data_IF_046003801119
#
_entry.id   IF_046003801119
#
_cell.length_a   1.000
_cell.length_b   1.000
_cell.length_c   1.000
_cell.angle_alpha   90.00
_cell.angle_beta   90.00
_cell.angle_gamma   90.00
#
_symmetry.space_group_name_H-M   'P 1'
#
loop_
_entity.id
_entity.type
_entity.pdbx_description
1 polymer ?
#
# COMPACT_ATOMS: atom_id res chain seq x y z
N UNK A 1 -0.42 -10.46 -13.88
CA UNK A 1 -1.49 -11.07 -13.47
C UNK A 1 -1.64 -10.83 -11.97
N UNK A 2 -2.54 -11.09 -11.62
CA UNK A 2 -2.99 -10.87 -10.04
C UNK A 2 -3.82 -11.81 -9.22
N UNK A 3 -3.09 -12.93 -8.31
CA UNK A 3 -3.64 -13.76 -7.39
C UNK A 3 -3.79 -13.25 -5.91
N UNK A 4 -5.50 -13.51 -5.61
CA UNK A 4 -5.09 -12.84 -4.09
C UNK A 4 -5.46 -14.23 -3.07
N UNK A 5 -5.45 -14.69 -1.72
CA UNK A 5 -5.29 -15.66 -0.96
C UNK A 5 -7.35 -15.13 -0.78
N UNK A 6 -7.69 -16.34 -0.03
CA UNK A 6 -8.71 -16.31 1.11
C UNK A 6 -8.70 -14.90 1.96
N UNK A 7 -10.10 -14.06 1.49
CA UNK A 7 -10.41 -12.90 2.39
C UNK A 7 -10.92 -13.95 3.98
N UNK A 8 -9.72 -13.17 4.57
CA UNK A 8 -9.87 -14.08 5.93
C UNK A 8 -10.90 -12.88 6.78
N UNK A 9 -12.01 -14.07 6.93
CA UNK A 9 -13.31 -13.22 7.64
C UNK A 9 -13.01 -12.09 8.43
N UNK A 10 -11.98 -12.83 9.75
CA UNK A 10 -11.44 -12.32 10.67
C UNK A 10 -9.72 -12.17 10.54
N UNK A 11 -9.25 -10.77 10.23
CA UNK A 11 -7.95 -9.72 11.19
C UNK A 11 -8.17 -9.16 11.38
N UNK A 12 -7.64 -8.93 13.03
CA UNK A 12 -7.80 -7.54 13.53
C UNK A 12 -6.45 -6.54 12.52
N UNK A 13 -7.42 -6.27 11.74
CA UNK A 13 -6.36 -5.24 11.04
C UNK A 13 -6.90 -3.81 12.11
N UNK A 14 -5.85 -3.23 12.85
CA UNK A 14 -6.10 -2.04 13.45
C UNK A 14 -6.60 -0.75 12.99
N UNK A 15 -6.32 -0.91 11.83
CA UNK A 15 -7.45 -0.18 10.94
C UNK A 15 -8.57 -0.45 9.88
N UNK A 16 -9.63 -0.31 10.34
CA UNK A 16 -11.49 -0.90 9.98
C UNK A 16 -11.29 0.28 8.84
N UNK A 17 -11.28 -0.66 7.60
CA UNK A 17 -12.14 0.44 6.18
C UNK A 17 -13.53 0.34 6.64
N UNK A 18 -14.00 1.40 6.51
CA UNK A 18 -15.67 1.58 6.35
C UNK A 18 -16.36 0.17 6.39
N UNK A 19 -17.20 -0.84 7.30
CA UNK A 19 -17.99 -1.73 6.94
C UNK A 19 -19.01 -1.27 5.88
N UNK A 20 -19.76 -0.01 5.33
CA UNK A 20 -20.46 0.49 4.31
C UNK A 20 -19.65 0.35 2.79
N UNK A 21 -18.36 0.46 2.80
CA UNK A 21 -17.26 0.26 1.48
C UNK A 21 -16.98 -1.12 1.42
N UNK A 22 -17.20 -2.19 2.49
CA UNK A 22 -17.00 -3.60 1.85
C UNK A 22 -18.54 -4.45 1.79
N UNK A 23 -19.20 -3.31 2.45
CA UNK A 23 -20.56 -4.23 1.77
C UNK A 23 -21.67 -3.78 0.34
N UNK A 24 -20.66 -2.76 -0.04
CA UNK A 24 -21.01 -2.32 -1.24
C UNK A 24 -20.90 -3.43 -2.39
N UNK A 25 -21.60 -3.59 -3.57
CA UNK A 25 -20.95 -4.69 -4.67
C UNK A 25 -19.91 -4.17 -5.01
N UNK A 26 -18.89 -5.16 -5.40
CA UNK A 26 -17.76 -4.51 -6.14
C UNK A 26 -18.01 -3.67 -7.30
N UNK A 27 -18.69 -3.70 -7.55
CA UNK A 27 -18.92 -2.16 -8.68
C UNK A 27 -18.94 -0.72 -8.13
N UNK A 28 -19.50 -0.92 -7.21
CA UNK A 28 -19.80 0.75 -6.47
C UNK A 28 -18.55 1.07 -6.02
N UNK A 29 -17.39 0.06 -5.23
CA UNK A 29 -16.36 0.61 -4.96
C UNK A 29 -15.30 0.65 -6.19
N UNK A 30 -15.26 -0.60 -6.92
CA UNK A 30 -14.34 0.00 -8.07
C UNK A 30 -14.84 1.32 -9.10
N UNK A 31 -15.90 1.57 -9.01
CA UNK A 31 -16.41 2.92 -9.73
C UNK A 31 -15.52 3.80 -8.80
N UNK A 32 -16.04 4.16 -7.52
CA UNK A 32 -15.62 5.05 -6.41
C UNK A 32 -14.12 5.10 -6.65
N UNK A 33 -13.36 4.25 -6.33
CA UNK A 33 -11.61 4.64 -6.28
C UNK A 33 -11.70 4.89 -8.08
N UNK A 34 -12.19 4.03 -9.21
CA UNK A 34 -11.65 4.71 -10.60
C UNK A 34 -11.76 6.13 -10.76
N UNK A 35 -13.00 7.31 -10.37
CA UNK A 35 -13.55 8.18 -9.60
C UNK A 35 -12.48 9.28 -8.80
N UNK A 36 -11.76 8.56 -7.96
CA UNK A 36 -10.91 8.94 -7.49
C UNK A 36 -9.79 8.62 -8.15
N UNK A 37 -9.29 8.41 -8.83
CA UNK A 37 -8.01 7.95 -9.33
C UNK A 37 -7.93 9.35 -10.23
N UNK A 38 -8.75 9.32 -11.12
CA UNK A 38 -9.08 10.23 -12.33
C UNK A 38 -9.03 11.74 -11.35
N UNK A 39 -9.60 12.29 -10.50
CA UNK A 39 -9.40 13.76 -9.58
C UNK A 39 -8.02 13.67 -9.58
N UNK A 40 -7.27 12.88 -8.91
CA UNK A 40 -6.31 12.15 -8.21
C UNK A 40 -4.82 13.14 -8.82
N UNK A 41 -4.78 12.08 -10.08
CA UNK A 41 -4.30 11.46 -10.75
C UNK A 41 -4.18 11.82 -12.12
N UNK A 42 -5.08 12.23 -12.86
CA UNK A 42 -5.74 12.56 -13.92
C UNK A 42 -5.97 11.78 -15.33
N UNK A 43 -5.96 10.50 -14.46
CA UNK A 43 -5.89 9.40 -15.12
C UNK A 43 -6.56 8.13 -14.69
N UNK A 44 -7.19 7.60 -15.73
CA UNK A 44 -8.32 6.00 -15.37
C UNK A 44 -7.07 5.11 -14.86
N UNK A 45 -7.41 5.12 -13.44
CA UNK A 45 -6.77 3.86 -12.82
C UNK A 45 -6.97 2.30 -14.01
N UNK A 46 -6.31 1.50 -14.43
CA UNK A 46 -5.81 0.60 -14.79
C UNK A 46 -6.36 -0.60 -14.40
N UNK A 47 -7.48 -1.72 -15.03
CA UNK A 47 -7.92 -2.48 -14.49
C UNK A 47 -7.75 -3.82 -13.54
N UNK A 48 -6.36 -4.03 -13.73
CA UNK A 48 -6.01 -4.83 -13.00
C UNK A 48 -5.33 -4.07 -11.07
N UNK A 49 -4.81 -2.92 -11.70
CA UNK A 49 -4.73 -2.12 -10.34
C UNK A 49 -6.12 -1.83 -9.13
N UNK A 50 -7.02 -1.46 -10.15
CA UNK A 50 -8.18 -1.49 -9.68
C UNK A 50 -8.90 -2.88 -9.25
N UNK A 51 -8.58 -4.01 -9.17
CA UNK A 51 -8.81 -5.31 -8.83
C UNK A 51 -7.89 -5.64 -8.12
N UNK A 52 -6.63 -5.08 -8.22
CA UNK A 52 -5.78 -5.12 -6.80
C UNK A 52 -6.01 -4.46 -5.45
N UNK A 53 -6.32 -3.17 -5.49
CA UNK A 53 -6.73 -2.21 -4.66
C UNK A 53 -8.69 -2.70 -3.75
N UNK A 54 -8.97 -3.16 -4.88
CA UNK A 54 -10.24 -3.79 -4.11
C UNK A 54 -10.07 -5.24 -3.34
N UNK A 55 -9.25 -5.97 -3.92
CA UNK A 55 -8.68 -7.21 -2.82
C UNK A 55 -7.99 -6.62 -1.78
N UNK A 56 -7.18 -5.75 -1.70
CA UNK A 56 -6.47 -5.30 -0.53
C UNK A 56 -7.61 -4.52 0.44
N UNK A 57 -8.48 -3.73 -0.05
CA UNK A 57 -9.64 -2.74 0.32
C UNK A 57 -10.70 -4.26 1.25
N UNK A 58 -10.68 -5.47 0.99
CA UNK A 58 -11.24 -6.62 1.52
C UNK A 58 -10.41 -7.27 2.52
N UNK A 59 -8.70 -6.90 2.36
CA UNK A 59 -8.23 -7.27 3.41
C UNK A 59 -7.69 -8.69 2.92
N UNK A 60 -7.59 -8.73 1.87
CA UNK A 60 -7.10 -10.16 1.18
C UNK A 60 -5.50 -9.96 0.98
N UNK A 61 -4.69 -10.30 1.12
CA UNK A 61 -3.41 -10.52 0.29
C UNK A 61 -3.41 -11.15 -1.23
N UNK A 62 -2.51 -9.62 -1.58
CA UNK A 62 -2.63 -9.75 -2.56
C UNK A 62 -0.90 -10.07 -3.44
N UNK A 63 -1.13 -10.78 -4.86
CA UNK A 63 0.55 -11.15 -5.26
C UNK A 63 0.05 -10.61 -6.84
N UNK A 64 0.70 -10.03 -6.86
CA UNK A 64 0.69 -8.68 -7.81
C UNK A 64 2.18 -8.91 -9.34
N UNK A 65 1.69 -9.83 -9.99
CA UNK A 65 2.96 -9.98 -11.18
C UNK A 65 2.33 -8.41 -12.24
N UNK A 66 3.74 -7.79 -12.18
CA UNK A 66 3.56 -6.36 -13.15
C UNK A 66 4.96 -6.17 -13.35
N UNK A 67 5.15 -5.80 -14.63
CA UNK A 67 6.33 -4.74 -14.94
C UNK A 67 7.07 -3.84 -14.65
N UNK A 68 8.00 -3.19 -15.12
CA UNK A 68 8.48 -2.03 -14.67
C UNK A 68 7.92 -0.63 -15.67
N UNK A 69 7.18 0.24 -14.81
CA UNK A 69 6.77 1.40 -15.31
C UNK A 69 5.06 1.15 -15.24
N UNK A 70 4.47 -0.35 -14.97
CA UNK A 70 2.83 -0.51 -14.33
C UNK A 70 2.36 0.29 -13.37
N UNK A 71 3.07 1.04 -12.64
CA UNK A 71 2.40 1.62 -11.76
C UNK A 71 1.86 1.32 -10.37
N UNK A 72 3.02 0.78 -9.90
CA UNK A 72 2.79 0.29 -8.30
C UNK A 72 2.68 1.19 -7.46
N UNK A 73 3.03 2.25 -7.36
CA UNK A 73 3.31 3.27 -6.61
C UNK A 73 1.71 3.79 -6.22
N UNK A 74 0.98 3.88 -7.84
CA UNK A 74 -0.46 4.15 -7.79
C UNK A 74 -1.50 3.44 -6.99
N UNK A 75 -0.96 2.37 -7.10
CA UNK A 75 -2.30 1.11 -6.13
C UNK A 75 -1.71 1.59 -4.70
N UNK A 76 -0.27 1.44 -4.03
CA UNK A 76 -0.54 1.76 -3.06
C UNK A 76 -1.66 3.32 -2.41
N UNK A 77 -1.02 4.58 -3.32
CA UNK A 77 -1.52 5.44 -2.94
C UNK A 77 -3.10 5.61 -3.23
N UNK A 78 -3.93 4.33 -4.24
CA UNK A 78 -5.75 4.58 -4.19
C UNK A 78 -5.87 3.87 -2.84
N UNK A 79 -4.81 2.33 -1.98
CA UNK A 79 -4.90 2.15 -1.08
C UNK A 79 -5.19 2.79 0.17
N UNK A 80 -3.72 3.68 0.52
CA UNK A 80 -3.46 4.66 1.38
C UNK A 80 -5.09 5.62 1.68
N UNK A 81 -5.41 6.16 0.26
CA UNK A 81 -6.84 7.09 0.23
C UNK A 81 -8.02 6.22 0.88
N UNK A 82 -7.93 5.21 0.78
CA UNK A 82 -9.41 4.63 1.48
C UNK A 82 -9.28 4.52 2.78
N UNK A 83 -8.49 4.62 3.63
CA UNK A 83 -8.17 4.55 5.13
C UNK A 83 -8.29 5.53 5.89
N UNK A 84 -9.10 5.45 6.75
CA UNK A 84 -10.23 6.74 7.43
C UNK A 84 -9.09 7.38 8.00
N UNK A 85 -9.05 8.50 8.08
CA UNK A 85 -7.36 9.74 8.28
C UNK A 85 -7.67 9.28 9.85
N UNK A 86 -8.30 9.60 10.74
CA UNK A 86 -8.22 9.31 11.88
C UNK A 86 -7.28 7.95 12.31
N UNK A 87 -7.45 6.74 11.81
CA UNK A 87 -6.54 6.10 11.88
C UNK A 87 -5.23 5.78 11.99
N UNK A 88 -4.57 6.79 11.62
CA UNK A 88 -2.96 7.39 11.10
C UNK A 88 -1.94 6.53 10.48
N UNK A 89 -2.68 5.80 9.61
CA UNK A 89 -2.71 4.24 8.80
C UNK A 89 -1.03 4.49 8.31
N UNK A 90 0.02 3.51 8.11
CA UNK A 90 1.12 3.52 7.74
C UNK A 90 1.30 2.71 7.05
N UNK A 91 1.62 2.98 5.58
CA UNK A 91 2.03 1.98 4.73
C UNK A 91 3.74 1.07 5.05
N UNK A 92 3.98 0.48 4.90
CA UNK A 92 5.23 -0.01 4.87
C UNK A 92 5.73 -1.03 3.28
N UNK A 93 6.50 -0.21 2.72
CA UNK A 93 7.30 -0.30 1.09
C UNK A 93 8.52 -1.29 1.82
N UNK A 94 9.01 -2.90 1.75
CA UNK A 94 9.29 -3.27 1.70
C UNK A 94 10.59 -3.34 -0.01
N UNK A 95 11.90 -2.54 0.12
CA UNK A 95 12.17 -2.61 -1.24
C UNK A 95 14.18 -2.74 -1.30
N UNK A 96 14.18 -3.83 -2.04
CA UNK A 96 15.24 -4.81 -1.88
C UNK A 96 16.42 -3.83 -2.40
N UNK A 97 16.55 -2.72 -3.07
CA UNK A 97 17.47 -1.56 -3.90
C UNK A 97 17.34 0.00 -2.99
N UNK A 98 18.06 0.21 -2.40
CA UNK A 98 18.24 1.58 -1.58
C UNK A 98 17.95 2.58 -2.56
N UNK A 99 18.47 2.42 -3.68
CA UNK A 99 18.66 4.00 -5.10
C UNK A 99 16.88 3.85 -5.27
N UNK A 100 16.34 2.61 -5.24
CA UNK A 100 14.82 2.89 -5.35
C UNK A 100 14.20 3.22 -4.53
N UNK A 101 14.35 2.97 -3.46
CA UNK A 101 13.71 3.53 -2.45
C UNK A 101 13.59 5.09 -2.29
N UNK A 102 15.05 5.91 -2.33
CA UNK A 102 15.04 7.04 -2.63
C UNK A 102 14.60 7.66 -3.69
N UNK A 103 14.40 7.23 -4.73
CA UNK A 103 13.39 7.72 -5.80
C UNK A 103 12.23 7.99 -5.60
N UNK A 104 11.32 6.72 -5.25
CA UNK A 104 10.16 6.80 -4.47
C UNK A 104 9.56 7.50 -3.55
N UNK A 105 10.57 7.83 -2.48
CA UNK A 105 10.70 9.10 -1.87
C UNK A 105 10.70 10.06 -2.03
N UNK A 106 11.51 10.77 -3.64
CA UNK A 106 11.65 11.83 -3.84
C UNK A 106 9.98 11.73 -4.93
N UNK A 107 9.86 10.90 -5.40
CA UNK A 107 8.31 10.85 -6.05
C UNK A 107 7.20 11.21 -5.35
N UNK A 108 6.95 10.94 -4.18
CA UNK A 108 5.98 10.70 -3.31
C UNK A 108 5.77 11.85 -2.54
N UNK A 109 6.82 12.76 -2.40
CA UNK A 109 6.68 13.94 -1.33
C UNK A 109 6.63 15.08 -2.39
N UNK A 110 6.79 15.10 -3.44
CA UNK A 110 6.16 15.69 -4.54
C UNK A 110 4.96 15.36 -5.07
N UNK A 111 4.18 14.52 -5.10
CA UNK A 111 2.94 14.09 -5.12
C UNK A 111 2.12 14.77 -3.61
N UNK A 112 2.68 14.95 -2.83
CA UNK A 112 2.21 15.41 -1.41
C UNK A 112 2.38 14.50 -0.13
N UNK A 113 2.59 13.56 -0.19
CA UNK A 113 2.70 12.44 0.72
C UNK A 113 4.02 12.44 1.70
N UNK A 114 3.79 11.87 3.13
CA UNK A 114 5.06 12.11 3.82
C UNK A 114 5.28 10.41 4.07
N UNK A 115 6.84 10.27 2.96
CA UNK A 115 7.21 8.94 3.06
C UNK A 115 8.70 9.43 3.41
N UNK A 116 9.25 8.22 4.76
CA UNK A 116 10.69 8.30 5.01
C UNK A 116 11.30 6.95 4.42
N UNK A 117 12.47 6.90 4.05
CA UNK A 117 13.33 5.78 4.20
C UNK A 117 14.08 5.38 5.59
N UNK A 118 13.86 4.09 5.67
CA UNK A 118 14.23 3.25 6.37
C UNK A 118 15.48 2.85 6.99
N UNK A 119 16.50 3.18 5.59
CA UNK A 119 18.01 2.11 5.02
C UNK A 119 18.71 2.49 6.05
N UNK A 120 18.48 3.68 6.75
CA UNK A 120 19.52 4.28 7.96
C UNK A 120 19.26 4.08 9.37
N UNK A 121 17.94 3.18 9.75
CA UNK A 121 17.91 2.75 10.84
C UNK A 121 18.73 1.23 11.38
N UNK A 122 20.05 2.01 12.10
CA UNK A 122 21.20 1.55 12.62
C UNK A 122 20.75 1.34 13.97
N UNK A 123 19.55 -0.17 14.35
CA UNK A 123 19.38 -0.33 15.21
C UNK A 123 20.33 -1.19 15.94
N UNK A 124 22.01 -0.43 16.28
CA UNK A 124 22.73 -1.31 16.24
C UNK A 124 22.48 -1.71 17.49
N UNK A 125 21.98 -2.98 17.88
CA UNK A 125 22.26 -3.89 19.33
C UNK A 125 23.77 -4.09 19.45
N UNK A 126 24.93 -3.25 19.91
CA UNK A 126 25.74 -3.62 19.97
C UNK A 126 25.77 -5.24 21.58
N UNK A 127 25.68 -6.26 21.51
CA UNK A 127 26.20 -7.19 21.91
C UNK A 127 27.43 -7.32 22.51
N UNK A 128 27.78 -6.16 23.52
CA UNK A 128 28.96 -5.99 24.19
C UNK A 128 28.76 -6.99 25.42
N UNK A 129 28.77 -8.15 25.62
CA UNK A 129 29.12 -9.17 26.81
C UNK A 129 29.75 -10.52 26.50
N UNK A 130 30.82 -10.56 26.76
CA UNK A 130 31.86 -10.95 27.84
C UNK A 130 32.12 -12.31 27.10
N UNK A 131 32.78 -13.04 27.95
CA UNK A 131 34.18 -13.14 28.41
C UNK A 131 35.17 -14.10 27.74
N UNK A 132 36.10 -13.82 28.21
CA UNK A 132 37.53 -14.98 28.43
C UNK A 132 37.54 -16.05 28.56
N UNK A 133 38.22 -16.91 27.63
CA UNK A 133 38.86 -18.01 28.11
C UNK A 133 40.19 -18.18 27.46
#
# INVERSE_FOLDING_TARGET
>A
MVQSTTCDKWRASGIRLLKKMLENPNLSLSAAIAHKSIKQYGQVAKPLQLKTVVNLAHGCNVMLLASNGFGNSQILDLYHDLTPKESKAVIVVLNPLDALGENQVLERKQAGFSEINLTNFYMRIWLMALTIL
#
